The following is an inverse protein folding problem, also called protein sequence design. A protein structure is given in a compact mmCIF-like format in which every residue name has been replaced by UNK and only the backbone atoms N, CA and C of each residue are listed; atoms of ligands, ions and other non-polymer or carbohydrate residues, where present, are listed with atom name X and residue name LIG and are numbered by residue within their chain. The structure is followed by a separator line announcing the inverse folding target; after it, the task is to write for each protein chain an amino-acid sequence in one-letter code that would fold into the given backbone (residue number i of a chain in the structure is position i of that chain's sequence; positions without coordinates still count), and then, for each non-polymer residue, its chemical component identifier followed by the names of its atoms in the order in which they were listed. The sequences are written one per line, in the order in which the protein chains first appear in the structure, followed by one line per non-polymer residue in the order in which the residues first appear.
data_IF_764013158557
#
_entry.id   IF_764013158557
#
_cell.length_a   1.000
_cell.length_b   1.000
_cell.length_c   1.000
_cell.angle_alpha   90.00
_cell.angle_beta   90.00
_cell.angle_gamma   90.00
#
_symmetry.space_group_name_H-M   'P 1'
#
loop_
_entity.id
_entity.type
_entity.pdbx_description
1 polymer ?
#
# COMPACT_ATOMS: atom_id res chain seq x y z
N UNK A 1 -18.08 15.79 1.23
CA UNK A 1 -18.20 17.39 0.87
C UNK A 1 -19.68 17.57 1.78
N UNK A 2 -19.89 18.93 2.69
CA UNK A 2 -21.14 19.22 3.72
C UNK A 2 -22.00 20.47 2.55
N UNK A 3 -23.10 20.14 2.81
CA UNK A 3 -23.88 21.29 1.48
C UNK A 3 -24.82 21.28 3.01
N UNK A 4 -25.05 22.65 3.18
CA UNK A 4 -25.96 23.37 4.13
C UNK A 4 -26.77 24.63 3.61
N UNK A 5 -28.08 24.62 3.79
CA UNK A 5 -29.25 25.51 3.17
C UNK A 5 -29.83 26.19 4.84
N UNK A 6 -29.49 27.46 4.57
CA UNK A 6 -29.74 28.17 5.77
C UNK A 6 -28.49 28.32 6.75
N UNK A 7 -28.75 28.55 7.78
CA UNK A 7 -27.96 28.52 9.04
C UNK A 7 -26.74 29.73 9.04
N UNK A 8 -26.87 30.98 8.00
CA UNK A 8 -25.90 32.16 8.50
C UNK A 8 -25.81 32.17 9.33
N UNK A 9 -24.65 32.59 9.36
CA UNK A 9 -23.83 33.00 11.09
C UNK A 9 -23.29 32.09 12.01
N UNK A 10 -23.81 30.59 11.71
CA UNK A 10 -23.78 29.18 12.38
C UNK A 10 -22.87 28.81 12.44
N UNK A 11 -22.23 28.14 13.81
CA UNK A 11 -20.62 27.08 13.56
C UNK A 11 -21.60 25.95 14.08
N UNK A 12 -21.50 24.83 12.68
CA UNK A 12 -22.34 23.61 13.12
C UNK A 12 -21.24 22.62 13.40
N UNK A 13 -21.18 21.52 14.28
CA UNK A 13 -19.77 20.78 14.38
C UNK A 13 -20.43 19.41 13.66
N UNK A 14 -19.14 19.19 13.13
CA UNK A 14 -19.35 17.98 12.29
C UNK A 14 -18.79 17.02 13.02
N UNK A 15 -19.08 16.08 13.45
CA UNK A 15 -18.03 14.44 14.41
C UNK A 15 -18.15 13.59 13.34
N UNK A 16 -16.87 12.76 13.24
CA UNK A 16 -16.47 11.95 13.11
C UNK A 16 -17.07 10.80 13.70
N UNK A 17 -17.12 9.80 13.91
CA UNK A 17 -17.44 8.64 14.79
C UNK A 17 -16.54 7.23 13.82
N UNK A 18 -16.30 6.30 14.55
CA UNK A 18 -15.97 5.00 14.18
C UNK A 18 -16.54 4.22 15.03
N UNK A 19 -17.81 3.22 14.86
CA UNK A 19 -18.46 2.13 15.66
C UNK A 19 -18.94 2.45 16.31
N UNK A 20 -19.53 4.01 16.40
CA UNK A 20 -20.51 4.77 17.45
C UNK A 20 -19.41 5.26 18.07
N UNK A 21 -18.26 5.36 18.78
CA UNK A 21 -16.73 6.18 18.98
C UNK A 21 -16.87 7.55 17.99
N UNK A 22 -16.55 8.51 19.09
CA UNK A 22 -16.07 9.81 18.64
C UNK A 22 -14.44 9.64 18.25
N UNK A 23 -14.20 10.19 17.09
CA UNK A 23 -12.64 10.01 16.78
C UNK A 23 -12.58 11.50 16.65
N UNK A 24 -13.23 12.25 15.56
CA UNK A 24 -12.73 13.79 15.38
C UNK A 24 -14.14 14.65 15.23
N UNK A 25 -13.60 16.07 15.73
CA UNK A 25 -14.79 16.92 15.55
C UNK A 25 -14.09 17.85 14.90
N UNK A 26 -15.22 18.74 13.99
CA UNK A 26 -14.63 19.68 12.81
C UNK A 26 -15.95 20.59 13.07
N UNK A 27 -15.42 22.32 13.31
CA UNK A 27 -16.39 22.90 12.95
C UNK A 27 -16.49 23.33 11.89
N UNK A 28 -17.97 23.46 10.70
CA UNK A 28 -18.16 24.45 9.69
C UNK A 28 -19.03 25.73 10.03
N UNK A 29 -17.86 26.75 9.55
CA UNK A 29 -18.87 28.00 9.38
C UNK A 29 -20.09 27.96 8.44
N UNK A 30 -21.29 28.66 8.77
CA UNK A 30 -21.96 28.96 7.71
C UNK A 30 -22.01 29.99 7.25
N UNK A 31 -21.45 30.76 6.37
CA UNK A 31 -21.25 32.02 5.88
C UNK A 31 -22.50 32.64 4.65
N UNK A 32 -23.31 31.82 4.23
CA UNK A 32 -23.78 31.95 3.36
C UNK A 32 -25.33 30.77 3.45
N UNK A 33 -26.46 31.42 3.17
CA UNK A 33 -27.76 30.66 2.94
C UNK A 33 -27.22 29.36 2.36
N UNK A 34 -26.48 28.97 1.51
CA UNK A 34 -25.95 28.03 0.62
C UNK A 34 -24.43 27.95 0.31
N UNK A 35 -23.98 27.02 1.41
CA UNK A 35 -22.88 26.45 1.59
C UNK A 35 -22.71 25.41 1.39
N UNK A 36 -21.50 25.07 -0.21
CA UNK A 36 -21.26 24.13 -0.10
C UNK A 36 -19.63 24.48 0.25
N UNK A 37 -18.74 23.38 1.08
CA UNK A 37 -17.82 23.19 1.26
C UNK A 37 -17.25 21.54 1.67
N UNK A 38 -15.65 21.78 1.41
CA UNK A 38 -15.09 20.49 2.03
C UNK A 38 -14.56 20.71 3.00
N UNK A 39 -14.89 19.19 3.77
CA UNK A 39 -14.26 19.05 5.12
C UNK A 39 -13.05 18.04 5.32
N UNK A 40 -12.10 18.09 5.64
CA UNK A 40 -11.35 17.13 5.61
C UNK A 40 -10.98 16.32 7.28
N UNK A 41 -11.15 15.06 7.11
CA UNK A 41 -10.49 14.59 8.71
C UNK A 41 -9.44 13.47 8.36
N UNK A 42 -8.43 13.72 9.13
CA UNK A 42 -7.73 12.98 9.40
C UNK A 42 -7.79 11.91 10.03
N UNK A 43 -8.05 10.59 10.04
CA UNK A 43 -7.41 9.26 10.47
C UNK A 43 -6.44 8.19 10.37
N UNK A 44 -5.68 7.91 11.11
CA UNK A 44 -4.63 7.07 11.74
C UNK A 44 -5.29 5.68 11.92
N UNK A 45 -5.40 4.86 11.48
CA UNK A 45 -6.08 3.36 11.93
C UNK A 45 -4.91 2.54 12.46
N UNK A 46 -5.23 2.12 14.02
CA UNK A 46 -3.91 1.21 14.57
C UNK A 46 -4.15 0.12 14.24
N UNK A 47 -5.20 -0.56 13.93
CA UNK A 47 -5.29 -2.36 13.42
C UNK A 47 -5.89 -2.52 12.14
N UNK A 48 -5.47 -3.25 11.50
CA UNK A 48 -6.09 -3.95 10.09
C UNK A 48 -7.26 -4.27 10.55
N UNK A 49 -8.14 -4.06 9.49
CA UNK A 49 -9.98 -4.43 9.96
C UNK A 49 -10.42 -3.74 8.72
N UNK A 50 -11.76 -4.10 9.07
CA UNK A 50 -13.11 -3.69 8.49
C UNK A 50 -13.77 -2.68 9.51
N UNK A 51 -13.72 -1.17 9.21
CA UNK A 51 -13.90 -0.20 10.17
C UNK A 51 -15.49 0.55 9.45
N UNK A 52 -16.29 1.17 10.66
CA UNK A 52 -17.65 1.52 10.05
C UNK A 52 -17.29 3.29 10.32
N UNK A 53 -17.26 4.05 9.44
CA UNK A 53 -16.96 5.52 9.76
C UNK A 53 -18.40 5.80 9.65
N UNK A 54 -18.82 6.93 10.20
CA UNK A 54 -20.24 7.78 10.12
C UNK A 54 -19.54 9.78 10.46
N UNK A 55 -19.77 9.93 9.36
CA UNK A 55 -19.72 11.44 9.71
C UNK A 55 -21.44 12.30 10.06
N UNK A 56 -21.39 12.47 11.10
CA UNK A 56 -22.56 13.14 11.44
C UNK A 56 -22.70 14.82 12.04
N UNK A 57 -23.83 15.30 11.81
CA UNK A 57 -23.86 16.65 12.66
C UNK A 57 -25.24 16.89 13.59
N UNK A 58 -25.20 16.69 14.79
CA UNK A 58 -26.49 17.41 15.73
C UNK A 58 -27.26 18.14 15.10
N UNK A 59 -28.88 17.90 15.82
CA UNK A 59 -29.90 17.97 14.86
C UNK A 59 -29.66 19.76 15.18
N UNK A 60 -30.21 20.88 14.26
CA UNK A 60 -29.78 22.05 14.12
C UNK A 60 -31.75 22.56 15.31
N UNK A 61 -31.46 23.94 15.76
CA UNK A 61 -33.12 24.31 16.08
C UNK A 61 -33.56 24.67 14.54
N UNK A 62 -34.82 24.37 14.76
CA UNK A 62 -35.83 24.68 13.34
C UNK A 62 -35.24 23.94 11.96
N UNK A 63 -34.81 22.95 12.26
CA UNK A 63 -34.37 21.64 10.82
C UNK A 63 -35.51 21.16 10.51
N UNK A 64 -35.58 21.40 9.01
CA UNK A 64 -36.35 20.45 8.31
C UNK A 64 -36.32 18.84 8.22
N UNK A 65 -35.18 18.94 7.94
CA UNK A 65 -35.19 17.30 7.70
C UNK A 65 -33.64 16.55 8.55
N UNK A 66 -34.05 16.15 9.46
CA UNK A 66 -33.27 15.57 11.04
C UNK A 66 -32.22 14.31 10.15
N UNK A 67 -32.61 13.70 9.71
CA UNK A 67 -32.49 12.12 8.73
C UNK A 67 -31.58 12.41 7.82
N UNK A 68 -30.93 13.40 7.33
CA UNK A 68 -29.75 13.82 6.17
C UNK A 68 -28.47 14.25 7.15
N UNK A 69 -28.40 14.45 8.56
CA UNK A 69 -26.99 14.44 9.30
C UNK A 69 -26.30 13.56 9.66
N UNK A 70 -26.67 11.97 8.96
CA UNK A 70 -25.59 11.14 8.87
C UNK A 70 -25.23 10.59 7.88
N UNK A 71 -23.63 10.57 7.69
CA UNK A 71 -23.15 9.39 6.55
C UNK A 71 -22.57 8.30 6.92
N UNK A 72 -22.84 7.67 6.46
CA UNK A 72 -21.74 6.77 6.69
C UNK A 72 -20.77 5.77 5.84
N UNK A 73 -19.93 5.65 5.87
CA UNK A 73 -18.77 4.54 5.21
C UNK A 73 -17.89 3.54 5.52
N UNK A 74 -17.72 2.90 5.06
CA UNK A 74 -16.92 1.82 5.16
C UNK A 74 -15.54 2.18 4.61
N UNK A 75 -14.28 1.68 5.63
CA UNK A 75 -12.89 1.67 5.79
C UNK A 75 -12.37 0.70 5.95
N UNK A 76 -11.79 0.06 4.50
CA UNK A 76 -10.74 -1.56 4.96
C UNK A 76 -9.35 -1.07 4.62
N UNK A 77 -9.09 -1.27 6.20
CA UNK A 77 -7.48 -1.17 6.37
C UNK A 77 -6.61 -2.12 6.28
N UNK A 78 -5.89 -2.93 5.65
CA UNK A 78 -5.17 -3.85 5.04
C UNK A 78 -3.25 -3.37 5.67
N UNK A 79 -3.04 -4.66 6.27
CA UNK A 79 -1.16 -4.57 6.53
C UNK A 79 -1.18 -4.36 5.11
N UNK A 80 0.41 -3.06 4.97
CA UNK A 80 0.93 -3.04 4.23
C UNK A 80 2.08 -3.63 4.53
N UNK A 81 2.74 -4.66 3.23
CA UNK A 81 4.09 -5.25 3.48
C UNK A 81 4.90 -5.24 2.74
N UNK A 82 6.21 -4.63 3.48
CA UNK A 82 7.45 -4.71 2.74
C UNK A 82 7.41 -6.11 1.43
N UNK A 83 7.42 -5.24 0.54
CA UNK A 83 7.84 -6.13 -0.67
C UNK A 83 9.29 -5.87 -0.82
N UNK A 84 10.01 -7.40 -0.75
CA UNK A 84 11.30 -7.24 -0.53
C UNK A 84 12.06 -8.81 -1.99
N UNK A 85 12.30 -8.18 -2.44
CA UNK A 85 13.40 -8.68 -3.51
C UNK A 85 14.85 -9.08 -3.18
N UNK A 86 14.98 -10.46 -3.12
CA UNK A 86 16.24 -11.04 -2.87
C UNK A 86 17.26 -11.77 -3.51
N UNK A 87 17.88 -11.23 -4.68
CA UNK A 87 18.25 -12.07 -5.67
C UNK A 87 19.77 -12.43 -5.19
N UNK A 88 20.56 -13.48 -5.07
CA UNK A 88 21.71 -14.29 -4.84
C UNK A 88 22.32 -14.48 -6.40
N UNK A 89 23.52 -14.55 -6.70
CA UNK A 89 23.97 -14.97 -7.67
C UNK A 89 24.94 -16.58 -7.30
N UNK A 90 25.19 -17.21 -5.95
CA UNK A 90 25.25 -18.28 -5.73
C UNK A 90 25.15 -18.65 -4.66
N UNK A 91 24.38 -20.25 -4.20
CA UNK A 91 23.89 -20.53 -2.42
C UNK A 91 25.34 -20.18 -1.65
N UNK A 92 24.49 -19.27 -0.45
CA UNK A 92 25.73 -18.78 0.50
C UNK A 92 25.28 -19.40 1.77
N UNK A 93 25.35 -19.22 2.54
CA UNK A 93 25.29 -19.09 4.06
C UNK A 93 24.78 -17.56 4.53
N UNK A 94 24.87 -16.16 3.94
CA UNK A 94 24.42 -15.39 4.01
C UNK A 94 22.63 -15.23 3.33
N UNK A 95 22.91 -16.17 2.36
CA UNK A 95 21.75 -16.10 2.03
C UNK A 95 20.79 -16.89 2.57
N UNK A 96 21.13 -17.74 2.87
CA UNK A 96 20.33 -18.73 3.91
C UNK A 96 19.51 -18.25 4.86
N UNK A 97 20.37 -17.60 5.67
CA UNK A 97 20.48 -16.82 7.01
C UNK A 97 19.44 -15.64 6.73
N UNK A 98 19.80 -15.04 5.77
CA UNK A 98 19.04 -12.94 5.80
C UNK A 98 17.51 -13.69 5.23
N UNK A 99 17.33 -15.08 4.24
CA UNK A 99 16.69 -15.53 3.90
C UNK A 99 15.54 -15.74 4.69
N UNK A 100 16.20 -16.49 5.52
CA UNK A 100 15.33 -16.67 7.06
C UNK A 100 14.74 -16.30 7.84
N UNK A 101 15.62 -14.78 8.28
CA UNK A 101 15.20 -13.95 9.05
C UNK A 101 13.69 -13.14 8.37
N UNK A 102 14.31 -12.61 7.09
CA UNK A 102 13.49 -11.87 6.28
C UNK A 102 11.95 -13.09 5.79
N UNK A 103 11.64 -14.06 5.74
CA UNK A 103 11.11 -14.67 5.85
C UNK A 103 10.05 -15.00 6.46
N UNK A 104 11.02 -14.76 8.14
CA UNK A 104 10.14 -15.36 9.85
C UNK A 104 9.44 -13.94 9.94
N UNK A 105 9.53 -12.71 9.59
CA UNK A 105 8.98 -11.26 9.18
C UNK A 105 7.45 -11.46 8.84
N UNK A 106 6.18 -11.58 9.46
CA UNK A 106 4.98 -11.53 8.71
C UNK A 106 4.87 -10.15 8.09
N UNK A 107 5.25 -8.91 8.36
CA UNK A 107 5.11 -7.55 7.66
C UNK A 107 6.15 -7.54 6.53
N UNK A 108 6.78 -8.72 6.51
CA UNK A 108 7.49 -8.96 4.73
C UNK A 108 7.02 -9.73 3.68
N UNK A 109 7.10 -8.96 2.48
CA UNK A 109 6.73 -10.59 1.52
C UNK A 109 8.01 -10.30 0.43
N UNK A 110 8.58 -11.67 1.09
CA UNK A 110 9.89 -11.86 0.25
C UNK A 110 10.07 -12.78 -0.45
N UNK A 111 10.43 -12.28 -2.19
CA UNK A 111 10.48 -12.91 -3.42
C UNK A 111 11.90 -13.09 -3.35
N UNK A 112 12.23 -14.27 -3.04
CA UNK A 112 13.87 -14.87 -3.22
C UNK A 112 14.33 -15.47 -4.46
N UNK A 113 15.56 -15.32 -4.92
CA UNK A 113 16.05 -16.29 -5.85
C UNK A 113 17.40 -16.65 -6.02
N UNK A 114 18.57 -17.40 -6.71
CA UNK A 114 19.45 -18.15 -6.62
C UNK A 114 19.25 -18.11 -8.03
N UNK A 115 20.54 -17.71 -8.51
CA UNK A 115 20.99 -17.82 -9.97
C UNK A 115 21.72 -18.60 -9.84
N UNK A 116 21.06 -20.25 -10.81
CA UNK A 116 21.89 -21.23 -10.19
C UNK A 116 22.60 -21.53 -11.94
N UNK A 117 22.26 -20.52 -12.83
CA UNK A 117 23.20 -20.98 -14.47
C UNK A 117 22.35 -19.75 -15.07
N UNK A 118 23.76 -19.08 -15.50
CA UNK A 118 23.34 -18.06 -16.48
C UNK A 118 22.36 -18.27 -17.92
N UNK A 119 21.92 -17.42 -18.95
CA UNK A 119 21.63 -17.31 -20.18
C UNK A 119 22.58 -17.95 -21.43
N UNK A 120 23.68 -18.29 -20.79
CA UNK A 120 25.14 -18.36 -21.36
C UNK A 120 25.30 -19.58 -20.87
N UNK A 121 25.46 -19.92 -20.34
CA UNK A 121 25.11 -21.96 -19.65
C UNK A 121 25.07 -22.92 -20.74
N UNK A 122 25.83 -23.14 -21.38
CA UNK A 122 25.48 -24.71 -22.48
C UNK A 122 25.12 -25.89 -21.78
N UNK A 123 23.86 -25.94 -21.73
CA UNK A 123 23.21 -27.11 -20.66
C UNK A 123 22.73 -28.36 -22.44
N UNK A 124 24.10 -28.92 -22.19
CA UNK A 124 23.64 -29.67 -23.40
C UNK A 124 22.46 -31.24 -23.37
N UNK A 125 21.22 -30.65 -22.46
CA UNK A 125 20.36 -31.40 -22.26
C UNK A 125 19.31 -30.77 -22.67
N UNK A 126 18.05 -31.86 -23.01
CA UNK A 126 16.67 -30.61 -24.11
C UNK A 126 16.01 -30.24 -22.65
N UNK A 127 15.05 -29.08 -23.05
CA UNK A 127 14.91 -28.37 -22.40
C UNK A 127 13.58 -28.87 -21.12
N UNK A 128 12.69 -29.90 -21.78
CA UNK A 128 11.76 -30.67 -21.52
C UNK A 128 12.25 -31.43 -20.32
N UNK A 129 13.69 -31.65 -20.25
CA UNK A 129 14.41 -32.24 -19.15
C UNK A 129 15.12 -31.74 -17.90
N UNK A 130 15.05 -30.52 -17.94
CA UNK A 130 15.70 -29.13 -16.79
C UNK A 130 14.50 -28.93 -16.11
N UNK A 131 14.85 -29.34 -15.11
CA UNK A 131 13.97 -29.41 -13.95
C UNK A 131 14.24 -28.21 -13.00
N UNK A 132 15.08 -27.28 -14.09
CA UNK A 132 15.53 -25.71 -13.20
C UNK A 132 14.77 -24.65 -14.51
N UNK A 133 13.87 -23.51 -13.83
CA UNK A 133 13.49 -22.85 -14.67
C UNK A 133 14.33 -21.52 -14.89
N UNK A 134 15.19 -21.21 -16.05
CA UNK A 134 15.74 -20.15 -16.20
C UNK A 134 15.04 -18.62 -15.51
N UNK A 135 16.30 -17.61 -14.78
CA UNK A 135 16.38 -16.83 -14.32
C UNK A 135 15.36 -15.72 -14.71
N UNK A 136 14.24 -15.56 -14.80
CA UNK A 136 13.12 -14.53 -15.45
C UNK A 136 13.66 -12.94 -15.39
N UNK A 137 14.97 -12.72 -16.25
CA UNK A 137 15.75 -11.39 -16.00
C UNK A 137 14.58 -10.32 -16.46
N UNK A 138 14.11 -10.99 -17.70
CA UNK A 138 13.56 -9.90 -18.04
C UNK A 138 12.02 -9.25 -17.82
N UNK A 139 11.56 -10.21 -17.49
CA UNK A 139 10.02 -9.68 -16.62
C UNK A 139 10.31 -8.83 -15.47
N UNK A 140 11.60 -9.57 -14.62
CA UNK A 140 11.80 -8.98 -13.05
C UNK A 140 12.08 -7.64 -13.30
N UNK A 141 13.58 -7.16 -14.36
CA UNK A 141 14.03 -6.49 -14.30
C UNK A 141 13.23 -5.04 -15.17
N UNK A 142 12.23 -5.32 -16.02
CA UNK A 142 11.96 -4.45 -16.81
C UNK A 142 9.70 -3.82 -16.45
N UNK A 143 9.63 -4.83 -15.84
CA UNK A 143 8.10 -5.01 -15.57
C UNK A 143 7.93 -4.87 -13.97
N UNK A 144 8.24 -5.78 -13.10
CA UNK A 144 7.98 -5.89 -11.86
C UNK A 144 9.04 -4.97 -10.59
N UNK A 145 9.98 -4.36 -11.21
CA UNK A 145 10.67 -3.34 -10.27
C UNK A 145 10.28 -2.60 -9.14
N UNK A 146 9.51 -2.01 -10.12
CA UNK A 146 8.96 -0.86 -9.59
C UNK A 146 7.51 -1.47 -8.14
N UNK A 147 7.51 -2.46 -8.13
CA UNK A 147 6.83 -3.15 -7.36
C UNK A 147 7.29 -4.21 -5.90
N UNK A 148 8.72 -3.18 -5.92
CA UNK A 148 9.31 -3.60 -4.85
C UNK A 148 10.01 -2.40 -3.90
N UNK A 149 9.82 -2.50 -2.52
CA UNK A 149 10.35 -1.47 -1.65
C UNK A 149 11.67 -1.65 -1.10
N UNK A 150 12.12 -2.86 -1.44
CA UNK A 150 13.62 -3.10 -1.05
C UNK A 150 14.31 -4.22 -2.18
N UNK A 151 15.15 -3.72 -2.85
CA UNK A 151 16.42 -4.46 -3.83
C UNK A 151 17.24 -5.29 -2.76
N UNK A 152 17.74 -6.48 -2.62
CA UNK A 152 18.93 -7.36 -2.32
C UNK A 152 19.45 -8.24 -2.72
N UNK A 153 20.91 -7.66 -3.46
CA UNK A 153 21.67 -8.12 -4.39
C UNK A 153 22.54 -9.17 -3.21
N UNK A 154 23.06 -10.41 -3.79
CA UNK A 154 23.93 -11.02 -2.73
C UNK A 154 24.97 -11.94 -3.72
N UNK A 155 26.45 -11.31 -3.49
CA UNK A 155 27.38 -12.39 -4.40
C UNK A 155 26.44 -12.09 -5.50
N UNK A 156 26.28 -11.03 -5.98
CA UNK A 156 25.46 -10.88 -7.61
C UNK A 156 26.91 -10.19 -8.63
N UNK A 157 27.28 -10.60 -9.59
CA UNK A 157 27.82 -9.74 -11.04
C UNK A 157 27.09 -9.43 -11.29
N UNK A 158 27.11 -8.36 -11.66
CA UNK A 158 26.12 -7.01 -12.51
C UNK A 158 26.54 -7.55 -13.91
N UNK A 159 27.95 -7.50 -14.53
CA UNK A 159 28.27 -7.70 -15.30
C UNK A 159 27.91 -8.66 -16.53
N UNK A 160 26.85 -10.06 -15.78
CA UNK A 160 26.72 -11.33 -16.53
C UNK A 160 25.30 -11.42 -16.47
N UNK A 161 24.33 -10.02 -15.79
CA UNK A 161 22.97 -10.27 -15.64
C UNK A 161 22.39 -8.75 -15.74
N UNK A 162 22.99 -7.85 -16.01
CA UNK A 162 22.26 -6.76 -16.09
C UNK A 162 22.92 -6.15 -17.62
N UNK A 163 22.09 -6.38 -18.77
CA UNK A 163 22.67 -5.48 -19.69
C UNK A 163 22.55 -4.12 -19.28
N UNK A 164 23.44 -3.16 -20.23
CA UNK A 164 23.31 -1.61 -19.21
C UNK A 164 22.09 -0.93 -19.43
N UNK A 165 21.28 -0.91 -20.13
CA UNK A 165 20.03 -0.88 -20.37
C UNK A 165 19.10 -1.10 -19.26
N UNK A 166 19.03 -1.62 -18.34
CA UNK A 166 18.37 -2.07 -17.19
C UNK A 166 18.60 -1.10 -15.94
N UNK A 167 19.90 -0.52 -15.71
CA UNK A 167 20.15 0.54 -14.81
C UNK A 167 19.61 2.00 -15.55
N UNK A 168 18.80 2.16 -16.34
CA UNK A 168 18.42 3.14 -16.24
C UNK A 168 17.23 3.66 -15.62
N UNK A 169 16.59 2.38 -15.31
CA UNK A 169 15.16 1.64 -14.74
C UNK A 169 15.62 1.75 -12.85
N UNK A 170 16.88 1.73 -12.66
CA UNK A 170 17.26 1.63 -11.22
C UNK A 170 17.50 3.39 -10.52
N UNK A 171 16.96 4.52 -11.35
CA UNK A 171 17.24 5.96 -10.36
C UNK A 171 16.34 6.14 -9.78
#
# INVERSE_FOLDING_TARGET
TVKSWGYKGQVIPLVLKQEGRILSTSSLQVDDDRLTRRTTFTLTPKEVGRYRLSVETPVQVGEALRANNQKDFQLQVRRDKIRVLFVSGRPSWNYRFLRRALKSDPSIELISFIILRTPTDVVNVPEDQLSLIPFPTNRLFTEELGNFDLLIFDNFSYLFYFPVLYLENVR
#
